data_IF_988369029600
#
_entry.id   IF_988369029600
#
_cell.length_a   1.000
_cell.length_b   1.000
_cell.length_c   1.000
_cell.angle_alpha   90.00
_cell.angle_beta   90.00
_cell.angle_gamma   90.00
#
_symmetry.space_group_name_H-M   'P 1'
#
loop_
_entity.id
_entity.type
_entity.pdbx_description
1 polymer ?
#
# COMPACT_ATOMS: atom_id res chain seq x y z
N UNK A 1 -6.91 -18.92 27.91
CA UNK A 1 -6.62 -19.57 26.73
C UNK A 1 -5.73 -19.00 25.58
N UNK A 2 -4.82 -19.45 25.10
CA UNK A 2 -3.65 -18.87 24.88
C UNK A 2 -3.71 -17.44 23.96
N UNK A 3 -3.54 -16.65 24.48
CA UNK A 3 -2.89 -14.97 23.55
C UNK A 3 -1.82 -16.00 22.42
N UNK A 4 -2.72 -15.47 20.90
CA UNK A 4 -2.10 -15.37 19.68
C UNK A 4 -1.02 -15.09 20.20
N UNK A 5 0.20 -16.03 19.93
CA UNK A 5 1.71 -15.08 19.88
C UNK A 5 1.91 -14.50 18.78
N UNK A 6 2.12 -13.07 19.23
CA UNK A 6 2.53 -12.14 18.09
C UNK A 6 2.15 -11.14 17.72
N UNK A 7 0.61 -11.43 17.77
CA UNK A 7 -0.24 -10.37 17.22
C UNK A 7 -0.66 -8.92 18.11
N UNK A 8 -0.36 -9.37 19.61
CA UNK A 8 -0.77 -7.77 20.18
C UNK A 8 0.66 -7.65 20.45
N UNK A 9 1.94 -7.79 19.94
CA UNK A 9 2.94 -6.94 19.53
C UNK A 9 3.28 -6.52 18.23
N UNK A 10 1.98 -6.24 17.00
CA UNK A 10 2.51 -5.98 15.82
C UNK A 10 2.38 -4.64 15.86
N UNK A 11 1.61 -3.51 16.58
CA UNK A 11 1.67 -2.08 16.58
C UNK A 11 3.01 -2.23 17.27
N UNK A 12 3.55 -2.31 18.02
CA UNK A 12 4.71 -2.29 18.44
C UNK A 12 5.88 -2.94 17.63
N UNK A 13 5.75 -3.31 17.01
CA UNK A 13 6.89 -4.13 16.27
C UNK A 13 6.50 -2.56 14.57
N UNK A 14 6.03 -2.39 14.50
CA UNK A 14 5.65 -1.25 12.76
C UNK A 14 6.08 -0.05 14.02
N UNK A 15 5.59 0.20 15.48
CA UNK A 15 6.96 1.08 16.07
C UNK A 15 8.55 1.54 15.95
N UNK A 16 8.60 0.17 16.36
CA UNK A 16 10.29 -0.26 16.31
C UNK A 16 10.67 0.14 14.71
N UNK A 17 10.05 -0.33 13.82
CA UNK A 17 10.63 -0.36 12.80
C UNK A 17 10.34 1.23 12.16
N UNK A 18 9.24 2.17 12.55
CA UNK A 18 9.14 3.71 12.45
C UNK A 18 10.67 4.44 13.00
N UNK A 19 10.77 3.80 14.31
CA UNK A 19 11.50 4.88 14.89
C UNK A 19 12.97 4.12 14.33
N UNK A 20 13.18 3.08 14.08
CA UNK A 20 14.06 2.49 13.03
C UNK A 20 14.64 3.41 11.72
N UNK A 21 13.39 3.55 11.04
CA UNK A 21 13.93 4.27 9.71
C UNK A 21 13.61 5.50 10.03
N UNK A 22 13.11 6.24 10.79
CA UNK A 22 13.75 7.62 11.41
C UNK A 22 14.88 7.11 11.90
N UNK A 23 15.38 7.20 13.03
CA UNK A 23 17.14 7.25 13.22
C UNK A 23 17.52 6.67 11.95
N UNK A 24 17.45 6.07 11.14
CA UNK A 24 18.37 5.66 9.74
C UNK A 24 18.24 7.25 8.86
N UNK A 25 17.23 7.07 8.87
CA UNK A 25 16.72 8.41 7.90
C UNK A 25 17.35 9.93 8.60
N UNK A 26 17.42 9.71 10.07
CA UNK A 26 18.15 11.36 10.27
C UNK A 26 19.58 11.07 10.26
N UNK A 27 19.55 10.16 10.30
CA UNK A 27 21.46 9.85 10.29
C UNK A 27 21.88 10.41 8.70
N UNK A 28 21.89 9.47 7.92
CA UNK A 28 21.46 9.75 6.58
C UNK A 28 21.34 11.91 6.19
N UNK A 29 20.49 12.04 6.70
CA UNK A 29 20.32 13.69 6.88
C UNK A 29 21.43 14.38 6.97
N UNK A 30 21.85 14.11 8.42
CA UNK A 30 23.00 14.82 8.83
C UNK A 30 24.31 14.28 8.24
N UNK A 31 24.65 13.17 7.53
CA UNK A 31 25.95 12.51 6.84
C UNK A 31 25.59 13.04 5.91
N UNK A 32 24.83 12.92 4.82
CA UNK A 32 24.58 13.32 3.62
C UNK A 32 24.19 14.78 3.18
N UNK A 33 24.25 15.36 4.38
CA UNK A 33 23.46 16.86 4.28
C UNK A 33 22.28 17.15 3.70
N UNK A 34 21.38 16.60 3.90
CA UNK A 34 20.03 16.62 3.00
C UNK A 34 19.53 17.41 3.85
N UNK A 35 18.92 18.92 2.94
CA UNK A 35 18.07 19.64 3.10
C UNK A 35 16.36 19.05 3.19
N UNK A 36 16.06 19.41 4.47
CA UNK A 36 14.29 19.29 4.30
C UNK A 36 13.99 20.61 4.10
N UNK A 37 13.21 20.53 2.68
CA UNK A 37 12.09 22.00 2.48
C UNK A 37 10.70 21.19 2.69
N UNK A 38 10.03 21.64 3.77
CA UNK A 38 8.68 21.82 3.67
C UNK A 38 7.97 21.74 2.56
N UNK A 39 8.17 22.98 1.46
CA UNK A 39 7.63 22.64 0.59
C UNK A 39 7.06 21.62 -0.69
N UNK A 40 8.03 20.74 -0.56
CA UNK A 40 8.22 19.58 -0.87
C UNK A 40 7.01 18.48 -0.35
N UNK A 41 6.99 18.27 0.44
CA UNK A 41 5.97 18.02 1.75
C UNK A 41 4.53 18.01 1.25
N UNK A 42 4.28 19.48 0.68
CA UNK A 42 3.14 19.62 0.15
C UNK A 42 3.26 19.55 -1.45
N UNK A 43 3.50 19.51 -1.54
CA UNK A 43 3.92 19.17 -3.54
C UNK A 43 3.63 17.83 -3.53
N UNK A 44 3.94 16.75 -2.60
CA UNK A 44 3.99 14.95 -2.54
C UNK A 44 2.47 15.17 -2.40
N UNK A 45 1.87 15.86 -1.11
CA UNK A 45 0.34 15.44 -0.42
C UNK A 45 -0.74 15.98 -2.10
N UNK A 46 -0.33 17.02 -2.77
CA UNK A 46 -1.10 17.59 -4.05
C UNK A 46 -0.71 16.35 -4.74
N UNK A 47 0.32 16.14 -5.30
CA UNK A 47 0.58 15.05 -6.24
C UNK A 47 -0.11 13.51 -6.08
N UNK A 48 -0.19 13.19 -4.84
CA UNK A 48 -0.65 11.48 -4.11
C UNK A 48 -2.18 12.02 -4.32
N UNK A 49 -2.84 13.40 -3.92
CA UNK A 49 -4.18 13.48 -4.16
C UNK A 49 -4.79 12.99 -5.71
N UNK A 50 -3.98 13.81 -6.33
CA UNK A 50 -4.11 13.24 -8.23
C UNK A 50 -4.14 12.11 -7.97
N UNK A 51 -2.89 11.14 -7.63
CA UNK A 51 -3.53 10.02 -7.98
C UNK A 51 -4.45 9.02 -7.13
N UNK A 52 -4.48 9.66 -6.10
CA UNK A 52 -5.69 8.96 -5.26
C UNK A 52 -7.19 9.02 -6.12
N UNK A 53 -7.14 10.57 -6.45
CA UNK A 53 -8.53 10.42 -7.53
C UNK A 53 -8.51 9.70 -8.67
N UNK A 54 -7.62 9.12 -9.45
CA UNK A 54 -7.33 8.41 -10.16
C UNK A 54 -7.13 6.64 -10.44
N UNK A 55 -6.81 6.48 -8.91
CA UNK A 55 -6.96 5.05 -8.46
C UNK A 55 -8.47 4.57 -8.18
N UNK A 56 -8.99 4.84 -7.56
CA UNK A 56 -10.66 4.41 -7.80
C UNK A 56 -11.11 4.01 -8.96
N UNK A 57 -11.33 5.05 -9.74
CA UNK A 57 -11.24 5.04 -11.62
C UNK A 57 -11.02 3.93 -12.37
N UNK A 58 -9.25 4.21 -12.41
CA UNK A 58 -8.63 3.18 -12.69
C UNK A 58 -8.95 1.66 -12.28
N UNK A 59 -8.90 1.59 -11.10
CA UNK A 59 -9.00 -0.24 -10.14
C UNK A 59 -10.78 -0.42 -10.80
N UNK A 60 -11.53 0.61 -10.54
CA UNK A 60 -12.89 -0.15 -11.06
C UNK A 60 -13.37 -0.22 -12.05
N UNK A 61 -12.33 0.33 -13.38
CA UNK A 61 -12.67 0.07 -15.01
C UNK A 61 -11.74 -1.28 -15.09
N UNK A 62 -10.96 -1.57 -14.39
CA UNK A 62 -9.85 -2.46 -14.92
C UNK A 62 -10.54 -3.81 -14.17
N UNK A 63 -11.49 -3.92 -12.91
CA UNK A 63 -12.08 -4.78 -12.55
C UNK A 63 -13.35 -5.14 -13.25
N UNK A 64 -14.17 -4.32 -13.61
CA UNK A 64 -15.07 -4.55 -14.26
C UNK A 64 -14.93 -5.00 -15.73
N UNK A 65 -13.30 -4.52 -16.70
CA UNK A 65 -13.16 -5.26 -17.35
C UNK A 65 -12.17 -6.80 -17.69
N UNK A 66 -11.98 -6.97 -16.26
CA UNK A 66 -11.40 -8.39 -16.00
C UNK A 66 -12.77 -9.47 -15.83
N UNK A 67 -13.35 -8.78 -15.33
CA UNK A 67 -15.08 -9.77 -14.65
C UNK A 67 -16.08 -9.56 -15.77
N UNK A 68 -16.00 -9.34 -16.87
CA UNK A 68 -16.53 -9.01 -17.88
C UNK A 68 -18.39 -9.65 -18.14
N UNK A 69 -18.75 -9.40 -16.38
CA UNK A 69 -20.23 -9.05 -16.23
C UNK A 69 -20.39 -7.67 -15.35
N UNK A 70 -21.36 -6.70 -16.15
CA UNK A 70 -21.86 -5.37 -15.38
C UNK A 70 -22.38 -5.95 -13.73
N UNK A 71 -21.64 -6.13 -12.89
CA UNK A 71 -22.03 -6.29 -11.58
C UNK A 71 -21.68 -4.22 -11.44
N UNK A 72 -23.10 -3.76 -10.33
CA UNK A 72 -22.76 -2.81 -9.89
C UNK A 72 -22.36 -3.29 -8.57
N UNK A 73 -20.52 -3.13 -8.60
CA UNK A 73 -19.84 -3.74 -7.26
C UNK A 73 -20.30 -2.16 -6.61
N UNK A 74 -20.56 -2.34 -5.79
CA UNK A 74 -20.61 -1.17 -4.14
C UNK A 74 -19.67 -2.19 -3.67
N UNK A 75 -18.82 -0.95 -3.27
CA UNK A 75 -17.86 -1.06 -2.32
C UNK A 75 -18.85 -1.15 -0.93
N UNK A 76 -19.15 -1.98 -0.51
CA UNK A 76 -19.43 -2.28 0.80
C UNK A 76 -18.92 -1.85 2.05
N UNK A 77 -18.73 -0.73 2.21
CA UNK A 77 -18.12 -0.02 3.58
C UNK A 77 -18.05 -0.78 4.66
N UNK A 78 -17.42 -1.63 5.24
CA UNK A 78 -18.31 -1.96 6.84
C UNK A 78 -18.31 -0.68 7.69
N UNK A 79 -19.10 0.06 6.97
CA UNK A 79 -19.60 1.39 8.50
C UNK A 79 -20.05 0.42 9.37
N UNK A 80 -19.31 0.33 10.39
CA UNK A 80 -19.29 -0.23 11.86
C UNK A 80 -19.53 1.40 12.16
N UNK A 81 -21.04 1.93 12.98
CA UNK A 81 -20.81 3.02 13.84
C UNK A 81 -19.78 3.47 14.80
N UNK A 82 -18.92 3.90 14.00
CA UNK A 82 -17.57 4.49 14.10
C UNK A 82 -17.81 5.94 14.06
N UNK A 83 -17.12 6.58 15.07
CA UNK A 83 -16.65 8.15 15.42
C UNK A 83 -16.12 8.34 13.70
N UNK A 84 -16.13 9.72 12.79
CA UNK A 84 -15.63 10.15 12.04
C UNK A 84 -13.93 10.04 12.05
N UNK A 85 -13.30 10.36 13.54
CA UNK A 85 -12.55 10.69 13.97
C UNK A 85 -11.47 9.03 13.91
N UNK A 86 -12.54 8.24 14.40
CA UNK A 86 -11.93 6.70 14.04
C UNK A 86 -11.55 6.21 13.06
N UNK A 87 -12.97 6.28 11.81
CA UNK A 87 -12.21 6.06 10.47
C UNK A 87 -11.37 6.35 9.56
N UNK A 88 -11.59 8.14 9.89
CA UNK A 88 -9.96 9.11 9.61
C UNK A 88 -8.75 8.58 10.20
N UNK A 89 -8.40 8.13 11.56
CA UNK A 89 -7.24 8.02 11.82
C UNK A 89 -7.51 6.25 10.97
N UNK A 90 -7.97 5.44 11.00
CA UNK A 90 -8.20 4.40 10.03
C UNK A 90 -7.46 4.33 8.69
N UNK A 91 -8.07 5.27 7.90
CA UNK A 91 -8.01 5.93 6.62
C UNK A 91 -6.19 5.91 6.59
N UNK A 92 -6.26 7.17 7.49
CA UNK A 92 -4.84 7.22 7.09
C UNK A 92 -3.42 6.45 7.72
N UNK A 93 -3.71 5.43 8.68
CA UNK A 93 -2.88 4.45 9.14
C UNK A 93 -3.02 2.98 8.32
N UNK A 94 -3.95 3.01 7.70
CA UNK A 94 -4.05 1.81 6.88
C UNK A 94 -2.79 2.18 5.15
N UNK A 95 -2.86 3.30 5.15
CA UNK A 95 -2.24 4.10 3.80
C UNK A 95 -0.49 3.79 4.32
N UNK A 96 -0.07 4.40 5.77
CA UNK A 96 0.90 4.22 5.96
C UNK A 96 1.55 2.47 6.40
N UNK A 97 0.39 1.59 6.93
CA UNK A 97 0.51 0.47 7.66
C UNK A 97 0.97 -0.20 6.16
N UNK A 98 -0.03 -0.88 5.32
CA UNK A 98 0.09 -1.14 4.43
C UNK A 98 1.05 -1.27 3.14
N UNK A 99 1.60 0.05 2.71
CA UNK A 99 2.46 0.40 1.94
C UNK A 99 3.47 -0.09 2.65
N UNK A 100 3.97 0.53 4.02
CA UNK A 100 5.26 -0.17 4.88
C UNK A 100 5.12 -1.98 4.56
N UNK A 101 4.36 -2.31 4.61
CA UNK A 101 4.65 -3.91 4.57
C UNK A 101 4.70 -4.07 3.35
N UNK A 102 3.83 -4.12 2.40
CA UNK A 102 3.59 -4.49 1.01
C UNK A 102 4.65 -3.95 0.35
N UNK A 103 4.87 -2.85 0.46
CA UNK A 103 5.53 -2.22 -0.76
C UNK A 103 6.89 -2.02 -0.05
N UNK A 104 7.00 -1.60 1.08
CA UNK A 104 8.60 -1.30 0.97
C UNK A 104 9.54 -2.09 1.54
N UNK A 105 8.77 -3.41 2.77
CA UNK A 105 9.38 -4.84 2.98
C UNK A 105 9.15 -5.68 1.73
N UNK A 106 8.39 -5.99 1.31
CA UNK A 106 8.06 -7.07 0.69
C UNK A 106 8.37 -6.65 -0.68
N UNK A 107 8.97 -5.82 -1.31
CA UNK A 107 9.07 -5.56 -2.81
C UNK A 107 10.40 -5.68 -2.63
N UNK A 108 10.56 -4.73 -1.51
CA UNK A 108 12.85 -4.22 -1.56
C UNK A 108 12.91 -5.87 -1.07
N UNK A 109 12.49 -6.89 -0.19
CA UNK A 109 12.81 -8.05 0.05
C UNK A 109 12.83 -8.89 -0.85
N UNK A 110 11.67 -8.97 -2.27
CA UNK A 110 11.51 -9.48 -3.31
C UNK A 110 12.33 -8.82 -4.12
N UNK A 111 13.00 -8.43 -4.76
CA UNK A 111 14.09 -7.36 -5.43
C UNK A 111 15.29 -8.29 -4.66
N UNK A 112 15.32 -8.31 -3.39
CA UNK A 112 16.90 -8.33 -2.79
C UNK A 112 17.08 -9.96 -3.14
N UNK A 113 15.84 -10.94 -3.17
CA UNK A 113 15.99 -12.67 -3.74
C UNK A 113 16.39 -12.73 -4.77
N UNK A 114 15.58 -11.69 -5.68
CA UNK A 114 15.95 -11.71 -7.22
C UNK A 114 16.71 -11.70 -8.01
N UNK A 115 17.74 -10.48 -7.35
CA UNK A 115 19.06 -10.14 -7.36
C UNK A 115 19.85 -11.40 -6.80
N UNK A 116 19.64 -12.04 -5.83
CA UNK A 116 20.87 -12.83 -5.45
C UNK A 116 20.57 -14.10 -5.78
N UNK A 117 19.27 -14.68 -6.76
CA UNK A 117 19.20 -15.80 -7.16
C UNK A 117 19.40 -16.00 -8.55
N UNK A 118 19.54 -14.60 -9.60
CA UNK A 118 19.24 -14.76 -10.75
C UNK A 118 21.12 -14.13 -11.51
N UNK A 119 21.85 -13.98 -10.47
CA UNK A 119 23.32 -13.05 -10.85
C UNK A 119 23.49 -13.11 -12.39
N UNK A 120 23.57 -14.27 -12.40
CA UNK A 120 24.33 -14.39 -13.97
C UNK A 120 23.48 -14.39 -15.18
N UNK A 121 22.53 -13.88 -15.14
CA UNK A 121 21.29 -14.08 -16.28
C UNK A 121 21.39 -13.29 -17.26
N UNK A 122 21.36 -13.26 -18.49
CA UNK A 122 21.94 -11.85 -19.49
C UNK A 122 20.04 -11.45 -20.14
N UNK A 123 19.06 -11.67 -19.23
CA UNK A 123 18.44 -10.62 -19.40
C UNK A 123 18.14 -8.99 -18.49
N UNK A 124 17.34 -8.17 -18.68
CA UNK A 124 17.25 -7.05 -18.06
C UNK A 124 16.47 -7.32 -16.93
N UNK A 125 17.11 -7.84 -15.74
CA UNK A 125 17.05 -8.11 -14.18
C UNK A 125 16.47 -7.49 -14.00
N UNK A 126 16.63 -6.10 -13.65
CA UNK A 126 15.80 -5.04 -12.95
C UNK A 126 14.13 -5.11 -13.23
N UNK A 127 13.79 -4.98 -14.54
CA UNK A 127 12.29 -4.57 -14.76
C UNK A 127 11.95 -6.50 -14.49
N UNK A 128 12.04 -7.64 -15.08
CA UNK A 128 11.66 -8.90 -14.76
C UNK A 128 11.25 -9.02 -13.21
N UNK A 129 12.67 -8.65 -12.44
CA UNK A 129 12.09 -8.76 -10.79
C UNK A 129 11.61 -7.83 -10.21
N UNK A 130 11.47 -6.68 -10.66
CA UNK A 130 10.35 -5.60 -10.68
C UNK A 130 8.91 -5.87 -11.04
N UNK A 131 8.79 -6.67 -12.19
CA UNK A 131 7.20 -7.14 -12.48
C UNK A 131 7.03 -8.08 -11.53
N UNK A 132 7.99 -8.94 -10.92
CA UNK A 132 7.70 -10.42 -10.60
C UNK A 132 7.01 -9.83 -8.87
N UNK A 133 7.96 -9.12 -8.32
CA UNK A 133 7.72 -7.94 -7.22
C UNK A 133 6.60 -7.64 -7.31
N UNK A 134 6.51 -6.44 -7.79
CA UNK A 134 5.12 -5.93 -8.03
C UNK A 134 3.86 -6.84 -7.99
N UNK A 135 3.58 -7.92 -8.93
CA UNK A 135 2.33 -8.79 -8.35
C UNK A 135 2.66 -9.48 -7.78
N UNK A 136 3.58 -10.10 -6.73
CA UNK A 136 3.75 -10.84 -6.08
C UNK A 136 3.02 -9.95 -4.56
N UNK A 137 3.74 -8.60 -4.56
CA UNK A 137 3.04 -7.67 -3.22
C UNK A 137 1.70 -7.36 -3.53
N UNK A 138 0.99 -7.29 -5.05
CA UNK A 138 -0.33 -6.85 -5.17
C UNK A 138 -1.29 -8.21 -5.19
N UNK A 139 -0.82 -9.57 -4.92
CA UNK A 139 -1.79 -10.81 -4.78
C UNK A 139 -1.51 -10.58 -3.20
N UNK A 140 -0.83 -10.73 -2.50
CA UNK A 140 -0.47 -10.79 -1.26
C UNK A 140 -1.33 -9.65 -0.26
N UNK A 141 -0.89 -8.30 -0.56
CA UNK A 141 -2.12 -7.50 -0.76
C UNK A 141 -3.63 -7.33 -0.97
N UNK A 142 -3.86 -8.04 -1.61
CA UNK A 142 -5.67 -8.44 -1.55
C UNK A 142 -5.51 -10.24 -0.53
N UNK A 143 -5.09 -11.24 -0.87
CA UNK A 143 -4.97 -12.22 0.46
C UNK A 143 -5.35 -11.64 1.26
N UNK A 144 -4.55 -10.87 2.10
CA UNK A 144 -4.61 -9.90 3.51
C UNK A 144 -6.22 -9.66 3.66
N UNK A 145 -6.43 -9.26 2.89
CA UNK A 145 -8.16 -8.76 2.88
C UNK A 145 -9.00 -9.85 3.56
N UNK A 146 -8.80 -11.09 3.55
CA UNK A 146 -9.55 -12.24 3.62
C UNK A 146 -9.03 -13.09 4.27
N UNK A 147 -7.65 -12.52 5.75
CA UNK A 147 -7.35 -13.60 6.20
C UNK A 147 -6.94 -12.93 7.78
N UNK A 148 -7.51 -13.69 8.49
CA UNK A 148 -7.51 -13.45 10.06
C UNK A 148 -8.77 -12.92 11.16
N UNK A 149 -9.20 -12.52 12.11
CA UNK A 149 -10.20 -12.23 12.70
C UNK A 149 -11.28 -11.29 12.15
N UNK A 150 -10.62 -9.97 11.37
CA UNK A 150 -11.35 -9.13 10.83
C UNK A 150 -11.46 -9.19 9.37
N UNK A 151 -10.71 -10.43 8.60
CA UNK A 151 -10.81 -10.55 7.26
C UNK A 151 -12.36 -10.43 6.53
N UNK A 152 -12.43 -9.98 5.66
CA UNK A 152 -13.63 -9.79 4.56
C UNK A 152 -14.13 -11.14 4.85
N UNK A 153 -15.29 -11.56 3.77
CA UNK A 153 -15.90 -12.38 3.40
C UNK A 153 -14.89 -12.42 2.12
N UNK A 154 -14.56 -13.63 1.70
CA UNK A 154 -13.94 -14.07 0.16
C UNK A 154 -14.98 -13.30 -1.26
N UNK A 155 -14.75 -12.30 -1.90
CA UNK A 155 -15.37 -11.89 -2.85
C UNK A 155 -14.90 -11.88 -4.60
N UNK A 156 -14.97 -12.13 -4.75
CA UNK A 156 -14.09 -12.08 -6.52
C UNK A 156 -14.16 -10.34 -6.89
N UNK A 157 -14.70 -9.84 -6.76
CA UNK A 157 -15.23 -8.72 -7.56
C UNK A 157 -14.34 -7.25 -6.19
N UNK A 158 -14.05 -7.78 -5.33
CA UNK A 158 -13.35 -6.98 -3.87
C UNK A 158 -11.80 -7.65 -4.34
N UNK A 159 -11.48 -9.08 -4.50
CA UNK A 159 -10.17 -9.87 -4.51
C UNK A 159 -9.56 -9.00 -5.63
N UNK A 160 -10.28 -8.55 -6.90
CA UNK A 160 -9.49 -8.17 -8.42
C UNK A 160 -9.31 -7.06 -7.75
N UNK A 161 -10.44 -5.86 -7.59
CA UNK A 161 -10.52 -4.77 -6.79
C UNK A 161 -9.07 -4.53 -6.41
N UNK A 162 -9.08 -5.35 -5.05
CA UNK A 162 -7.66 -4.61 -4.57
C UNK A 162 -6.25 -5.37 -4.96
N UNK A 163 -6.49 -6.20 -5.71
CA UNK A 163 -4.88 -6.92 -6.73
C UNK A 163 -4.61 -5.65 -7.04
N UNK A 164 -5.97 -4.80 -8.24
CA UNK A 164 -5.50 -3.76 -9.17
C UNK A 164 -5.02 -2.60 -8.32
N UNK A 165 -5.64 -2.59 -7.42
CA UNK A 165 -5.16 -1.29 -6.77
C UNK A 165 -3.67 -1.89 -6.10
N UNK A 166 -3.54 -2.76 -5.81
CA UNK A 166 -2.47 -3.61 -5.31
C UNK A 166 -0.86 -3.15 -6.48
N UNK A 167 -1.08 -3.41 -7.83
CA UNK A 167 -0.67 -3.30 -8.69
C UNK A 167 -0.33 -1.79 -8.91
N UNK A 168 -1.20 -0.73 -9.33
CA UNK A 168 -0.90 0.76 -9.60
C UNK A 168 -0.49 1.25 -7.95
N UNK A 169 -0.53 1.02 -6.77
CA UNK A 169 0.46 1.55 -5.88
C UNK A 169 1.36 0.96 -5.70
N UNK A 170 1.70 -0.09 -6.26
CA UNK A 170 3.05 -0.87 -6.01
C UNK A 170 3.95 -0.29 -7.30
N UNK A 171 2.94 0.08 -8.64
CA UNK A 171 3.94 0.71 -10.06
C UNK A 171 4.24 2.36 -9.29
N UNK A 172 3.05 2.32 -8.65
CA UNK A 172 3.31 4.33 -7.96
C UNK A 172 4.66 4.43 -6.96
N UNK A 173 4.70 3.36 -5.98
CA UNK A 173 5.81 3.52 -5.28
C UNK A 173 7.38 2.87 -5.66
N UNK A 174 7.54 1.85 -6.85
CA UNK A 174 8.57 2.01 -7.83
C UNK A 174 9.13 3.10 -8.66
N UNK A 175 7.86 3.66 -8.71
CA UNK A 175 8.14 5.26 -9.96
C UNK A 175 8.57 6.19 -9.05
N UNK A 176 7.70 6.36 -7.54
CA UNK A 176 8.02 7.52 -7.40
C UNK A 176 8.42 7.64 -5.72
N UNK A 177 8.68 6.30 -5.26
CA UNK A 177 8.68 6.46 -3.69
C UNK A 177 7.66 6.10 -2.55
N UNK A 178 8.24 5.77 -1.59
CA UNK A 178 7.14 5.70 -0.31
C UNK A 178 6.18 6.20 -0.38
N UNK A 179 6.73 8.02 0.12
CA UNK A 179 5.55 8.83 0.49
C UNK A 179 5.15 9.18 -0.20
N UNK A 180 4.92 8.56 -1.84
CA UNK A 180 3.72 9.58 -2.58
C UNK A 180 2.63 7.67 -2.76
N UNK A 181 3.27 6.82 -2.66
CA UNK A 181 2.54 5.70 -2.28
C UNK A 181 1.80 5.61 -1.46
N UNK A 182 2.08 5.81 0.21
CA UNK A 182 1.83 6.00 1.31
C UNK A 182 0.12 7.38 1.34
N UNK A 183 0.74 7.96 0.51
CA UNK A 183 -0.53 9.64 0.82
C UNK A 183 -1.41 9.48 -0.04
N UNK A 184 -1.07 8.41 -1.79
CA UNK A 184 -1.99 8.06 -2.40
C UNK A 184 -3.25 7.23 -1.61
N UNK A 185 -2.68 6.29 -1.05
CA UNK A 185 -3.34 5.43 -0.09
C UNK A 185 -4.24 5.42 0.79
N UNK A 186 -3.81 6.56 1.61
CA UNK A 186 -4.54 6.94 2.71
C UNK A 186 -5.26 8.02 2.62
N UNK A 187 -5.07 9.05 1.13
CA UNK A 187 -6.03 10.02 0.72
C UNK A 187 -7.41 8.93 0.33
N UNK A 188 -6.61 8.23 -0.76
CA UNK A 188 -7.73 7.34 -1.27
C UNK A 188 -9.08 7.36 -0.55
N UNK A 189 -8.44 6.81 0.70
CA UNK A 189 -9.43 5.92 1.86
C UNK A 189 -10.40 7.29 2.11
N UNK A 190 -9.91 8.33 2.54
CA UNK A 190 -10.12 9.38 2.94
C UNK A 190 -11.49 9.91 2.13
N UNK A 191 -10.80 10.01 0.90
CA UNK A 191 -12.06 10.67 -0.27
C UNK A 191 -13.19 9.88 -0.02
N UNK A 192 -12.69 8.60 0.06
CA UNK A 192 -13.87 7.71 0.16
C UNK A 192 -14.59 7.58 1.10
N UNK A 193 -14.17 8.05 2.48
CA UNK A 193 -14.99 8.39 3.78
C UNK A 193 -15.73 9.75 4.01
N UNK A 194 -15.10 10.64 3.03
CA UNK A 194 -15.70 11.73 2.75
C UNK A 194 -16.44 12.01 1.47
N UNK A 195 -16.93 11.20 1.36
CA UNK A 195 -17.62 11.03 0.26
C UNK A 195 -17.38 12.09 -1.38
N UNK A 196 -16.12 11.91 -1.22
CA UNK A 196 -15.19 12.99 -2.54
C UNK A 196 -15.42 11.80 -3.78
N UNK A 197 -15.12 11.18 -3.61
CA UNK A 197 -15.35 9.39 -3.99
C UNK A 197 -16.11 8.39 -4.04
#
# INVERSE_FOLDING_TARGET
MAGFIGLDRFPILVVLILIGLGVTAGYHQKRDKVEIHPSWFLLMILESSVYALILGSVALSATNFFLTIPHVFTLSQTTFATDFWISLMLSLGAGIHEELVFRLILIESSLYVGHSWFKDSPLNLDYRNAAIALIFSSLLFSIFHYVGPYGDIFDMDSFVFRTVSGVYLAFLYLARGFGIAAWTHALYDVFLLTGIL
#
